data_IF_023676412198
#
_entry.id   IF_023676412198
#
_cell.length_a   1.000
_cell.length_b   1.000
_cell.length_c   1.000
_cell.angle_alpha   90.00
_cell.angle_beta   90.00
_cell.angle_gamma   90.00
#
_symmetry.space_group_name_H-M   'P 1'
#
loop_
_entity.id
_entity.type
_entity.pdbx_description
1 polymer ?
#
# COMPACT_ATOMS: atom_id res chain seq x y z
N UNK A 1 -30.30 -20.56 23.00
CA UNK A 1 -29.32 -19.61 22.62
C UNK A 1 -29.02 -19.00 23.94
N UNK A 2 -27.46 -19.01 24.21
CA UNK A 2 -27.20 -17.42 25.09
C UNK A 2 -26.51 -16.37 23.99
N UNK A 3 -26.79 -15.61 24.92
CA UNK A 3 -26.67 -14.09 24.15
C UNK A 3 -26.15 -12.79 25.01
N UNK A 4 -25.58 -11.73 24.82
CA UNK A 4 -24.99 -10.32 25.56
C UNK A 4 -26.34 -9.40 25.27
N UNK A 5 -26.88 -8.97 26.13
CA UNK A 5 -27.54 -7.27 25.78
C UNK A 5 -26.15 -6.55 25.53
N UNK A 6 -26.21 -6.52 24.54
CA UNK A 6 -25.51 -5.15 23.65
C UNK A 6 -26.12 -3.50 23.81
N UNK A 7 -27.36 -3.92 24.00
CA UNK A 7 -27.87 -2.38 23.95
C UNK A 7 -29.57 -2.71 24.87
N UNK A 8 -29.84 -1.59 25.65
CA UNK A 8 -31.10 -1.52 26.48
C UNK A 8 -31.60 0.20 26.72
N UNK A 9 -32.77 0.06 25.58
CA UNK A 9 -33.11 1.47 25.54
C UNK A 9 -34.53 1.86 26.26
N UNK A 10 -34.31 0.96 27.35
CA UNK A 10 -35.93 1.08 28.06
C UNK A 10 -35.35 0.66 29.87
N UNK A 11 -35.84 1.97 30.12
CA UNK A 11 -36.13 2.17 31.88
C UNK A 11 -37.83 1.48 32.58
N UNK A 12 -37.46 0.84 33.84
CA UNK A 12 -39.14 0.66 33.92
C UNK A 12 -39.86 2.25 34.43
N UNK A 13 -41.02 1.96 34.06
CA UNK A 13 -41.94 2.89 33.93
C UNK A 13 -42.18 3.61 32.60
N UNK A 14 -41.44 2.89 30.99
CA UNK A 14 -41.14 3.85 30.12
C UNK A 14 -42.59 3.47 29.65
N UNK A 15 -43.20 4.02 28.72
CA UNK A 15 -44.26 3.90 27.65
C UNK A 15 -43.69 3.10 26.61
N UNK A 16 -44.15 2.29 25.70
CA UNK A 16 -43.70 1.43 25.04
C UNK A 16 -44.81 1.44 23.95
N UNK A 17 -44.41 1.64 22.34
CA UNK A 17 -45.19 1.48 21.49
C UNK A 17 -44.81 0.52 20.41
N UNK A 18 -45.89 -0.03 20.16
CA UNK A 18 -45.62 -1.53 18.82
C UNK A 18 -44.49 -1.04 17.91
N UNK A 19 -43.28 -1.45 17.51
CA UNK A 19 -42.37 -1.69 16.86
C UNK A 19 -40.84 -0.52 17.82
N UNK A 20 -41.19 -0.72 19.29
CA UNK A 20 -40.04 0.11 19.65
C UNK A 20 -39.26 -0.99 20.43
N UNK A 21 -37.80 -0.66 19.59
CA UNK A 21 -36.41 -1.55 20.01
C UNK A 21 -36.35 -1.77 21.47
N UNK A 22 -36.82 -2.73 22.81
CA UNK A 22 -36.20 -2.59 24.17
C UNK A 22 -35.23 -3.10 24.78
N UNK A 23 -34.74 -4.37 23.74
CA UNK A 23 -33.09 -5.03 23.59
C UNK A 23 -32.70 -5.21 22.87
N UNK A 24 -31.86 -5.11 22.80
CA UNK A 24 -30.30 -5.76 21.64
C UNK A 24 -29.51 -6.79 21.54
N UNK A 25 -29.92 -8.22 21.54
CA UNK A 25 -29.48 -9.24 22.16
C UNK A 25 -28.30 -10.22 21.07
N UNK A 26 -26.87 -10.16 21.13
CA UNK A 26 -26.23 -10.61 20.32
C UNK A 26 -25.12 -11.65 20.86
N UNK A 27 -25.08 -12.38 20.01
CA UNK A 27 -23.75 -13.93 20.22
C UNK A 27 -22.36 -13.08 20.14
N UNK A 28 -21.29 -13.04 21.05
CA UNK A 28 -20.28 -12.73 20.58
C UNK A 28 -18.84 -13.58 20.71
N UNK A 29 -19.66 -14.73 20.60
CA UNK A 29 -18.55 -16.62 20.31
C UNK A 29 -17.78 -15.75 18.78
N UNK A 30 -18.63 -15.36 17.66
CA UNK A 30 -18.25 -14.70 16.29
C UNK A 30 -18.32 -13.53 16.14
N UNK A 31 -17.58 -12.58 16.35
CA UNK A 31 -17.67 -11.34 15.78
C UNK A 31 -17.21 -10.78 13.96
N UNK A 32 -17.25 -9.91 13.97
CA UNK A 32 -16.63 -9.15 12.49
C UNK A 32 -15.97 -7.78 12.42
N UNK A 33 -15.04 -7.94 11.95
CA UNK A 33 -14.56 -6.35 11.62
C UNK A 33 -14.61 -6.21 10.19
N UNK A 34 -15.01 -4.59 9.89
CA UNK A 34 -15.50 -4.15 9.20
C UNK A 34 -14.60 -2.98 8.60
N UNK A 35 -13.75 -3.19 7.27
CA UNK A 35 -11.81 -2.56 7.20
C UNK A 35 -13.00 -1.75 6.32
N UNK A 36 -12.40 -0.66 5.89
CA UNK A 36 -12.53 0.23 4.58
C UNK A 36 -11.15 0.45 3.83
N UNK A 37 -11.24 -0.33 2.58
CA UNK A 37 -9.96 -0.88 1.64
C UNK A 37 -10.40 0.32 0.51
N UNK A 38 -9.00 0.83 0.14
CA UNK A 38 -9.04 1.47 -1.44
C UNK A 38 -8.89 1.05 -2.67
N UNK A 39 -10.10 1.77 -3.19
CA UNK A 39 -10.45 1.44 -4.49
C UNK A 39 -9.17 0.69 -4.93
N UNK A 40 -7.96 0.86 -5.15
CA UNK A 40 -6.93 1.07 -5.86
C UNK A 40 -6.07 -0.64 -5.14
N UNK A 41 -6.07 -0.96 -4.21
CA UNK A 41 -5.90 -1.74 -3.30
C UNK A 41 -6.64 -3.36 -2.97
N UNK A 42 -8.36 -3.00 -3.28
CA UNK A 42 -8.72 -4.07 -3.23
C UNK A 42 -8.69 -4.89 -4.58
N UNK A 43 -8.02 -4.91 -6.04
CA UNK A 43 -7.73 -5.90 -6.54
C UNK A 43 -7.18 -6.78 -6.09
N UNK A 44 -6.34 -7.00 -4.85
CA UNK A 44 -5.25 -7.67 -4.03
C UNK A 44 -6.20 -8.26 -2.90
N UNK A 45 -7.36 -8.13 -2.74
CA UNK A 45 -8.25 -8.34 -1.53
C UNK A 45 -8.83 -9.33 -2.34
N UNK A 46 -8.86 -10.78 -1.57
CA UNK A 46 -9.90 -12.18 -1.69
C UNK A 46 -10.68 -12.25 -1.38
N UNK A 47 -11.75 -13.17 -1.37
CA UNK A 47 -12.75 -13.85 -0.27
C UNK A 47 -11.96 -15.21 0.18
N UNK A 48 -12.03 -15.25 1.63
CA UNK A 48 -11.64 -15.97 2.25
C UNK A 48 -10.04 -16.07 2.71
N UNK A 49 -9.34 -15.01 2.19
CA UNK A 49 -8.13 -14.81 2.77
C UNK A 49 -7.53 -14.39 3.85
N UNK A 50 -6.94 -15.00 4.57
CA UNK A 50 -6.36 -14.68 5.80
C UNK A 50 -5.75 -13.52 6.05
N UNK A 51 -5.88 -12.79 7.02
CA UNK A 51 -5.53 -11.24 7.42
C UNK A 51 -5.31 -11.49 9.28
N UNK A 52 -4.44 -10.28 9.57
CA UNK A 52 -4.33 -9.95 10.70
C UNK A 52 -4.95 -8.95 11.00
N UNK A 53 -5.31 -8.84 12.64
CA UNK A 53 -6.20 -7.93 13.52
C UNK A 53 -5.53 -7.59 14.09
N UNK A 54 -5.43 -6.21 14.56
CA UNK A 54 -4.89 -5.63 15.70
C UNK A 54 -5.57 -4.77 16.26
N UNK A 55 -5.83 -4.54 18.02
CA UNK A 55 -6.98 -3.63 18.43
C UNK A 55 -5.80 -2.95 18.64
N UNK A 56 -6.31 -1.08 18.47
CA UNK A 56 -4.87 0.01 19.43
C UNK A 56 -4.59 -0.22 20.51
N UNK A 57 -5.89 -0.71 21.52
CA UNK A 57 -5.90 -0.82 22.98
C UNK A 57 -5.18 -2.50 23.38
N UNK A 58 -4.96 -2.99 22.56
CA UNK A 58 -4.15 -4.63 22.73
C UNK A 58 -3.09 -5.19 21.61
N UNK A 59 -1.84 -3.66 21.13
CA UNK A 59 -1.14 -3.94 20.39
C UNK A 59 -0.47 -5.33 20.39
N UNK A 60 0.00 -5.59 21.85
CA UNK A 60 0.11 -6.95 21.94
C UNK A 60 -0.25 -8.28 21.54
N UNK A 61 -0.97 -8.43 20.72
CA UNK A 61 -2.38 -8.97 20.97
C UNK A 61 -2.80 -9.09 19.41
N UNK A 62 -2.71 -10.24 18.43
CA UNK A 62 -2.99 -10.50 17.08
C UNK A 62 -3.91 -11.47 17.41
N UNK A 63 -5.16 -11.12 16.12
CA UNK A 63 -6.18 -11.68 15.95
C UNK A 63 -6.28 -12.42 14.59
N UNK A 64 -6.18 -13.87 13.90
CA UNK A 64 -6.56 -14.23 13.13
C UNK A 64 -8.05 -13.67 12.62
N UNK A 65 -8.21 -13.30 11.39
CA UNK A 65 -9.12 -13.64 10.77
C UNK A 65 -9.35 -13.89 9.12
N UNK A 66 -10.74 -14.46 8.73
CA UNK A 66 -10.76 -14.10 7.51
C UNK A 66 -11.62 -13.42 6.86
N UNK A 67 -11.60 -12.87 5.34
CA UNK A 67 -12.44 -11.93 4.71
C UNK A 67 -13.81 -13.27 4.31
N UNK A 68 -14.53 -12.66 4.84
CA UNK A 68 -16.04 -13.43 5.23
C UNK A 68 -16.92 -12.89 3.66
N UNK A 69 -16.92 -11.59 3.60
CA UNK A 69 -17.28 -10.65 2.57
C UNK A 69 -16.76 -9.43 1.95
N UNK A 70 -16.76 -8.78 0.64
CA UNK A 70 -16.53 -8.05 -0.32
C UNK A 70 -17.65 -7.08 -0.72
N UNK A 71 -17.84 -6.10 -0.03
CA UNK A 71 -19.29 -5.55 -0.22
C UNK A 71 -19.38 -5.05 -1.82
N UNK A 72 -20.21 -5.21 -2.60
CA UNK A 72 -20.13 -4.72 -3.95
C UNK A 72 -20.20 -3.47 -4.68
N UNK A 73 -20.39 -2.19 -3.03
CA UNK A 73 -20.35 -1.22 -3.90
C UNK A 73 -19.08 -0.12 -3.02
N UNK A 74 -18.94 0.77 -3.39
CA UNK A 74 -18.13 1.73 -3.00
C UNK A 74 -18.51 2.68 -2.05
N UNK A 75 -18.25 3.40 -1.34
CA UNK A 75 -18.51 4.51 -0.51
C UNK A 75 -17.79 5.85 -1.42
N UNK A 76 -18.62 6.74 -2.20
CA UNK A 76 -17.70 7.66 -3.06
C UNK A 76 -16.98 9.06 -2.10
N UNK A 77 -17.59 8.79 -1.29
CA UNK A 77 -16.80 9.91 -0.37
C UNK A 77 -15.38 9.48 -0.64
N UNK A 78 -14.90 8.32 0.09
CA UNK A 78 -13.85 8.06 0.80
C UNK A 78 -13.35 7.03 -0.49
N UNK A 79 -14.26 6.73 -1.48
CA UNK A 79 -13.54 5.91 -2.40
C UNK A 79 -12.48 4.71 -2.34
N UNK A 80 -13.95 4.04 -0.92
CA UNK A 80 -13.23 2.85 0.07
C UNK A 80 -14.70 1.70 -0.25
N UNK A 81 -13.94 0.63 -0.57
CA UNK A 81 -14.67 -0.84 -0.19
C UNK A 81 -14.77 -1.13 1.14
N UNK A 82 -15.93 -1.42 1.06
CA UNK A 82 -16.20 -2.10 2.75
C UNK A 82 -15.77 -3.71 2.53
N UNK A 83 -14.92 -4.08 3.72
CA UNK A 83 -14.58 -5.49 3.90
C UNK A 83 -14.75 -6.32 4.76
N UNK A 84 -15.48 -7.18 5.08
CA UNK A 84 -15.95 -7.94 5.87
C UNK A 84 -14.65 -8.69 6.65
N UNK A 85 -14.53 -9.27 7.74
CA UNK A 85 -13.29 -10.11 8.20
C UNK A 85 -14.53 -10.43 9.16
N UNK A 86 -14.21 -11.80 9.42
CA UNK A 86 -14.78 -12.47 10.10
C UNK A 86 -13.30 -13.12 11.52
N UNK A 87 -14.03 -13.34 12.64
CA UNK A 87 -13.54 -13.52 14.08
C UNK A 87 -13.72 -14.70 15.01
N UNK A 88 -12.97 -15.52 15.43
CA UNK A 88 -13.80 -16.18 16.75
C UNK A 88 -13.25 -15.29 17.84
N UNK A 89 -13.63 -14.95 18.62
CA UNK A 89 -13.69 -14.42 19.89
C UNK A 89 -14.29 -15.12 21.27
N UNK A 90 -13.17 -16.33 21.76
CA UNK A 90 -13.29 -17.39 22.83
C UNK A 90 -13.60 -16.57 23.96
N UNK A 91 -12.42 -15.65 23.92
CA UNK A 91 -12.16 -15.00 25.54
C UNK A 91 -12.74 -13.57 25.43
N UNK A 92 -13.70 -13.34 24.67
CA UNK A 92 -14.85 -12.50 24.40
C UNK A 92 -14.22 -11.11 24.91
N UNK A 93 -12.61 -11.30 24.33
CA UNK A 93 -11.84 -9.81 24.14
C UNK A 93 -12.15 -8.69 22.91
N UNK A 94 -12.62 -9.33 22.00
CA UNK A 94 -13.49 -8.58 20.72
C UNK A 94 -14.91 -7.65 21.45
N UNK A 95 -15.46 -6.50 21.37
CA UNK A 95 -16.52 -5.95 22.07
C UNK A 95 -16.62 -4.92 20.56
N UNK A 96 -17.94 -5.10 20.11
CA UNK A 96 -19.01 -3.90 19.64
C UNK A 96 -18.21 -2.84 19.49
N UNK A 97 -18.24 -2.11 18.26
CA UNK A 97 -17.69 -0.90 18.24
C UNK A 97 -16.56 -0.88 18.79
N UNK A 98 -15.53 -1.34 18.82
CA UNK A 98 -14.27 -1.35 18.94
C UNK A 98 -13.59 -0.91 17.52
N UNK A 99 -12.49 0.64 17.61
CA UNK A 99 -11.26 0.35 16.25
C UNK A 99 -10.29 -1.15 16.41
N UNK A 100 -10.42 -1.54 15.07
CA UNK A 100 -9.23 -2.30 15.07
C UNK A 100 -8.13 -1.93 13.45
N UNK A 101 -7.32 -2.60 13.50
CA UNK A 101 -6.84 -2.35 12.20
C UNK A 101 -6.30 -3.79 11.70
N UNK A 102 -6.27 -3.67 10.34
CA UNK A 102 -6.33 -4.77 9.20
C UNK A 102 -5.26 -4.80 8.46
N UNK A 103 -4.28 -6.04 8.68
CA UNK A 103 -3.13 -6.10 7.65
C UNK A 103 -3.65 -7.46 6.74
N UNK A 104 -3.80 -6.84 5.61
CA UNK A 104 -4.15 -8.05 4.30
C UNK A 104 -2.94 -8.62 3.66
N UNK A 105 -2.44 -9.74 4.19
CA UNK A 105 -1.34 -10.58 3.88
C UNK A 105 -1.27 -10.21 2.13
N UNK A 106 -0.93 -9.90 0.77
CA UNK A 106 -0.77 -10.30 -0.49
C UNK A 106 0.41 -10.93 -0.90
N UNK A 107 0.18 -12.04 -1.49
CA UNK A 107 1.24 -12.18 -2.47
C UNK A 107 1.34 -12.06 -3.60
N UNK A 108 2.68 -11.03 -3.45
CA UNK A 108 2.97 -10.06 -5.17
C UNK A 108 3.60 -11.39 -6.30
N UNK A 109 3.54 -12.69 -5.76
CA UNK A 109 4.51 -13.69 -6.59
C UNK A 109 5.94 -13.64 -6.65
N UNK A 110 6.34 -14.47 -7.46
CA UNK A 110 7.89 -14.44 -7.67
C UNK A 110 7.86 -13.66 -8.55
N UNK A 111 9.00 -12.47 -8.26
CA UNK A 111 10.18 -11.50 -9.42
C UNK A 111 11.15 -10.69 -8.63
N UNK A 112 11.50 -10.21 -9.57
CA UNK A 112 13.09 -9.49 -9.34
C UNK A 112 12.75 -8.17 -8.17
N UNK A 113 13.12 -8.34 -7.00
CA UNK A 113 13.28 -7.47 -5.66
C UNK A 113 14.75 -7.02 -5.38
N UNK A 114 14.53 -5.38 -4.81
CA UNK A 114 15.59 -4.21 -4.62
C UNK A 114 15.62 -4.30 -2.82
N UNK A 115 16.49 -4.16 -2.20
CA UNK A 115 16.13 -3.73 -0.92
C UNK A 115 15.90 -2.23 -0.96
N UNK A 116 15.01 -1.71 0.09
CA UNK A 116 14.87 -0.18 0.02
C UNK A 116 15.88 0.44 0.05
N UNK A 117 16.81 -0.05 0.58
CA UNK A 117 18.06 1.21 0.99
C UNK A 117 19.12 1.27 -0.23
N UNK A 118 18.69 -0.10 -1.30
CA UNK A 118 19.58 0.23 -2.32
C UNK A 118 19.21 1.45 -3.81
N UNK A 119 17.96 1.77 -3.35
CA UNK A 119 17.09 2.91 -4.08
C UNK A 119 17.73 4.15 -3.43
N UNK A 120 17.98 4.93 -4.46
CA UNK A 120 18.41 6.31 -4.60
C UNK A 120 17.02 7.06 -4.98
N UNK A 121 16.67 8.03 -4.81
CA UNK A 121 15.81 8.90 -5.20
C UNK A 121 16.58 10.27 -5.77
N UNK A 122 16.57 9.98 -6.62
CA UNK A 122 16.46 11.30 -7.35
C UNK A 122 15.67 12.22 -8.63
N UNK A 123 15.00 13.06 -7.77
CA UNK A 123 13.69 13.63 -8.42
C UNK A 123 12.52 12.75 -8.81
N UNK A 124 12.50 12.92 -10.06
CA UNK A 124 10.91 12.13 -10.59
C UNK A 124 11.98 10.55 -10.66
N UNK A 125 13.47 9.94 -10.56
CA UNK A 125 13.87 8.63 -11.67
C UNK A 125 14.35 8.04 -9.61
N UNK A 126 14.01 6.67 -9.83
CA UNK A 126 14.85 5.74 -8.91
C UNK A 126 15.86 5.24 -9.66
N UNK A 127 17.04 5.69 -8.49
CA UNK A 127 18.20 4.76 -9.46
C UNK A 127 19.24 3.71 -8.22
N UNK A 128 19.49 2.75 -9.05
CA UNK A 128 20.45 1.77 -7.71
C UNK A 128 21.94 1.67 -8.68
N UNK A 129 22.56 1.25 -8.49
CA UNK A 129 23.88 0.93 -8.22
C UNK A 129 24.42 -0.56 -8.58
N UNK A 130 24.47 -0.95 -9.81
CA UNK A 130 24.94 -2.28 -10.04
C UNK A 130 26.06 -2.65 -10.04
N UNK A 131 26.44 -3.44 -9.32
CA UNK A 131 28.20 -3.59 -9.23
C UNK A 131 28.78 -4.90 -10.54
N UNK A 132 29.76 -4.19 -11.07
CA UNK A 132 30.38 -4.47 -12.05
C UNK A 132 31.28 -5.50 -12.04
N UNK A 133 31.89 -5.52 -10.92
CA UNK A 133 33.20 -5.91 -10.19
C UNK A 133 34.26 -5.04 -9.91
N UNK A 134 35.31 -5.53 -9.93
CA UNK A 134 36.48 -4.41 -9.62
C UNK A 134 36.75 -2.79 -9.23
N UNK A 135 35.10 -3.08 -7.99
CA UNK A 135 34.57 -1.58 -7.74
C UNK A 135 34.50 -0.43 -8.96
N UNK A 136 33.82 -1.21 -9.77
CA UNK A 136 33.14 -0.82 -11.12
C UNK A 136 31.50 -0.71 -10.96
N UNK A 137 30.86 0.75 -10.75
CA UNK A 137 29.61 0.58 -10.39
C UNK A 137 28.88 1.43 -11.96
N UNK A 138 27.74 0.87 -12.46
CA UNK A 138 26.50 1.15 -13.25
C UNK A 138 25.50 1.86 -12.56
N UNK A 139 25.57 3.15 -12.70
CA UNK A 139 24.09 3.92 -12.65
C UNK A 139 22.85 2.75 -13.69
N UNK A 140 21.52 2.74 -12.59
CA UNK A 140 20.60 1.69 -13.61
C UNK A 140 19.31 2.74 -13.49
N UNK A 141 18.57 3.30 -14.12
CA UNK A 141 17.13 3.97 -13.67
C UNK A 141 16.02 2.60 -13.51
N UNK A 142 15.41 2.27 -12.80
CA UNK A 142 14.46 1.24 -12.43
C UNK A 142 13.48 2.28 -12.25
N UNK A 143 12.45 0.93 -13.08
CA UNK A 143 10.96 1.39 -12.72
C UNK A 143 10.60 -0.03 -11.04
N UNK A 144 9.95 0.62 -10.58
CA UNK A 144 9.84 0.33 -9.10
C UNK A 144 8.15 0.40 -9.06
N UNK A 145 8.07 -1.37 -8.26
CA UNK A 145 5.88 -1.71 -8.23
C UNK A 145 6.04 -1.60 -6.80
N UNK A 146 5.07 -2.60 -6.50
CA UNK A 146 4.61 -2.38 -4.99
C UNK A 146 5.77 -2.71 -4.15
N UNK A 147 5.48 -1.69 -2.75
CA UNK A 147 6.55 -2.59 -1.47
C UNK A 147 6.29 -3.49 -0.40
N UNK A 148 6.95 -4.19 -0.84
CA UNK A 148 7.05 -5.66 0.30
C UNK A 148 8.13 -5.90 1.17
N UNK A 149 7.72 -5.48 2.48
CA UNK A 149 8.63 -5.07 3.53
C UNK A 149 9.55 -4.40 3.23
N UNK A 150 10.85 -5.06 3.58
CA UNK A 150 11.92 -3.86 3.28
C UNK A 150 12.58 -4.12 1.79
N UNK A 151 11.34 -4.59 1.00
CA UNK A 151 11.95 -4.72 -0.62
C UNK A 151 11.13 -4.13 -1.37
N UNK A 152 11.45 -3.32 -2.88
CA UNK A 152 10.60 -3.03 -3.61
C UNK A 152 10.58 -4.26 -4.70
N UNK A 153 9.39 -4.31 -5.61
CA UNK A 153 9.38 -5.11 -6.56
C UNK A 153 10.06 -4.65 -7.84
N UNK A 154 10.90 -4.90 -8.49
CA UNK A 154 11.30 -4.26 -9.94
C UNK A 154 10.31 -4.64 -11.12
N UNK A 155 9.82 -3.58 -11.73
CA UNK A 155 9.28 -3.85 -12.83
C UNK A 155 10.32 -3.94 -14.31
N UNK A 156 11.36 -2.95 -14.15
CA UNK A 156 11.97 -3.04 -15.64
C UNK A 156 13.44 -2.22 -15.16
N UNK A 157 14.46 -2.32 -15.53
CA UNK A 157 16.06 -1.73 -15.59
C UNK A 157 17.23 -2.61 -14.74
N UNK A 158 16.50 -3.95 -14.72
CA UNK A 158 17.63 -4.74 -13.49
C UNK A 158 17.29 -6.62 -14.16
N UNK A 159 18.06 -7.44 -14.33
CA UNK A 159 18.00 -8.51 -15.15
C UNK A 159 18.62 -9.15 -13.52
N UNK A 160 18.12 -10.77 -13.61
CA UNK A 160 18.54 -11.93 -12.91
C UNK A 160 19.94 -12.14 -11.82
N UNK A 161 20.17 -11.78 -10.54
CA UNK A 161 21.59 -11.88 -10.48
C UNK A 161 21.88 -10.97 -10.68
N UNK A 162 21.75 -9.41 -10.84
CA UNK A 162 22.69 -8.41 -11.04
C UNK A 162 22.52 -8.21 -9.31
N UNK A 163 23.92 -7.66 -9.13
CA UNK A 163 24.50 -7.44 -7.50
C UNK A 163 24.13 -5.59 -7.51
N UNK A 164 23.38 -5.70 -6.63
CA UNK A 164 23.25 -3.88 -6.09
C UNK A 164 23.97 -3.57 -4.85
N UNK A 165 24.07 -2.44 -5.36
CA UNK A 165 24.86 -2.24 -3.33
C UNK A 165 23.68 -1.51 -2.89
N UNK A 166 23.77 -2.04 -1.35
CA UNK A 166 23.15 -1.27 -0.41
C UNK A 166 23.70 0.20 0.19
N UNK A 167 23.01 0.96 0.25
CA UNK A 167 23.75 2.19 0.79
C UNK A 167 23.65 1.78 1.94
N UNK A 168 24.97 2.70 2.77
CA UNK A 168 25.88 2.63 4.32
C UNK A 168 27.21 2.87 4.25
N UNK A 169 28.09 1.98 3.41
CA UNK A 169 29.25 2.21 3.94
C UNK A 169 29.86 2.73 2.30
N UNK A 170 29.49 2.49 1.30
CA UNK A 170 30.45 2.67 -0.36
C UNK A 170 30.28 4.14 -0.78
N UNK A 171 29.14 4.93 -0.20
CA UNK A 171 29.07 6.25 -1.06
C UNK A 171 29.60 7.24 -0.77
N UNK A 172 29.70 6.92 0.80
CA UNK A 172 31.02 7.56 1.59
C UNK A 172 32.42 7.70 0.66
N UNK A 173 32.66 6.69 0.99
CA UNK A 173 34.43 6.25 0.29
C UNK A 173 34.24 6.45 -1.47
N UNK A 174 33.04 6.68 -2.10
CA UNK A 174 33.04 7.42 -3.72
C UNK A 174 32.52 8.48 -3.36
N UNK A 175 32.37 9.77 -2.71
CA UNK A 175 31.48 10.94 -2.92
C UNK A 175 32.21 11.57 -4.09
N UNK A 176 33.52 11.58 -3.92
CA UNK A 176 34.11 12.58 -5.25
C UNK A 176 34.17 12.02 -6.70
N UNK A 177 33.71 10.66 -6.39
CA UNK A 177 33.52 10.29 -8.47
C UNK A 177 32.28 10.66 -8.39
N UNK A 178 30.92 10.18 -7.55
CA UNK A 178 29.47 10.27 -7.79
C UNK A 178 29.10 11.67 -7.95
N UNK A 179 29.67 12.17 -7.16
CA UNK A 179 28.86 13.62 -7.75
C UNK A 179 29.34 13.98 -9.29
N UNK A 180 30.49 13.97 -9.55
CA UNK A 180 30.91 14.17 -10.89
C UNK A 180 30.71 13.49 -11.92
N UNK A 181 30.37 11.94 -11.43
CA UNK A 181 29.09 10.77 -12.11
C UNK A 181 27.67 11.29 -12.82
N UNK A 182 27.25 11.85 -11.56
CA UNK A 182 25.51 12.43 -11.17
C UNK A 182 25.54 13.85 -11.74
N UNK A 183 26.65 14.78 -12.04
CA UNK A 183 26.48 15.97 -12.82
C UNK A 183 26.85 16.00 -13.81
N UNK A 184 27.97 14.93 -14.53
CA UNK A 184 27.94 14.41 -15.60
C UNK A 184 27.01 13.55 -16.59
N UNK A 185 25.87 13.34 -15.51
CA UNK A 185 24.43 12.14 -16.46
C UNK A 185 23.45 13.75 -16.45
N UNK A 186 24.03 15.25 -16.21
CA UNK A 186 22.90 16.11 -16.43
C UNK A 186 22.91 16.71 -17.38
N UNK A 187 23.62 16.18 -19.10
CA UNK A 187 23.44 16.57 -20.00
C UNK A 187 22.30 16.23 -20.41
N UNK A 188 21.55 15.63 -20.07
CA UNK A 188 20.05 14.78 -20.69
C UNK A 188 19.47 15.87 -20.29
N UNK A 189 19.29 17.10 -19.52
CA UNK A 189 18.25 18.43 -19.35
C UNK A 189 18.45 19.13 -20.07
N UNK A 190 18.03 19.32 -21.09
CA UNK A 190 17.54 19.95 -22.39
C UNK A 190 17.51 19.13 -23.98
N UNK A 191 16.39 19.00 -24.02
CA UNK A 191 16.44 19.29 -25.99
C UNK A 191 15.02 19.73 -25.65
N UNK A 192 14.77 21.53 -25.87
CA UNK A 192 13.45 22.65 -26.36
C UNK A 192 13.87 22.27 -27.92
N UNK A 193 13.42 21.39 -28.81
CA UNK A 193 13.53 21.41 -29.96
C UNK A 193 12.31 22.32 -30.70
N UNK A 194 12.40 23.60 -30.48
CA UNK A 194 11.64 24.53 -31.25
C UNK A 194 11.99 25.48 -32.19
N UNK A 195 12.02 25.25 -33.53
CA UNK A 195 12.26 26.20 -34.60
C UNK A 195 11.50 25.68 -35.70
N UNK A 196 10.27 26.30 -35.99
CA UNK A 196 9.53 27.60 -36.70
C UNK A 196 10.09 27.09 -38.01
N UNK A 197 8.89 27.06 -39.17
CA UNK A 197 8.96 27.88 -40.22
C UNK A 197 7.86 28.87 -40.47
N UNK A 198 7.54 29.82 -39.82
CA UNK A 198 7.44 31.24 -40.76
C UNK A 198 8.22 31.87 -41.83
N UNK A 199 7.45 31.52 -43.18
CA UNK A 199 7.91 32.06 -44.05
C UNK A 199 6.74 33.06 -44.56
N UNK A 200 6.31 34.12 -44.20
CA UNK A 200 5.52 35.14 -44.90
C UNK A 200 6.69 36.40 -45.80
N UNK A 201 6.24 36.41 -47.43
CA UNK A 201 6.66 37.29 -48.12
C UNK A 201 6.75 37.41 -49.44
N UNK A 202 5.67 37.48 -50.65
CA UNK A 202 5.69 38.14 -51.63
C UNK A 202 6.77 38.29 -53.02
N UNK A 203 6.06 37.66 -54.07
CA UNK A 203 5.40 38.69 -55.23
C UNK A 203 5.24 37.50 -56.47
N UNK A 204 4.97 38.22 -57.38
CA UNK A 204 4.46 38.61 -58.66
C UNK A 204 4.65 37.23 -59.70
N UNK A 205 3.49 37.52 -60.58
CA UNK A 205 3.73 37.06 -62.40
C UNK A 205 3.34 35.41 -62.57
N UNK A 206 2.27 35.14 -63.05
CA UNK A 206 1.89 34.95 -64.65
C UNK A 206 -0.07 35.11 -64.37
#
# INVERSE_FOLDING_TARGET
>A
ATGYVIEKEIVEGAHIEAGTRVYRIANLDDVWVEADVYEGDLTSVRLEQEVTVTLPNLPERRFEGRVSFIYPYLDDERRTARVRVALDNPDLALRPAMYADVDFDVELGEGLAVPVEAVIYTGPRRVVFVDLGEGRLRPEVVELGPRAGDYYVVRSGLDPGDTVVISGTFLVASESRLRSSLDAWAPFADDDATETHDHGGSDEAE
#
